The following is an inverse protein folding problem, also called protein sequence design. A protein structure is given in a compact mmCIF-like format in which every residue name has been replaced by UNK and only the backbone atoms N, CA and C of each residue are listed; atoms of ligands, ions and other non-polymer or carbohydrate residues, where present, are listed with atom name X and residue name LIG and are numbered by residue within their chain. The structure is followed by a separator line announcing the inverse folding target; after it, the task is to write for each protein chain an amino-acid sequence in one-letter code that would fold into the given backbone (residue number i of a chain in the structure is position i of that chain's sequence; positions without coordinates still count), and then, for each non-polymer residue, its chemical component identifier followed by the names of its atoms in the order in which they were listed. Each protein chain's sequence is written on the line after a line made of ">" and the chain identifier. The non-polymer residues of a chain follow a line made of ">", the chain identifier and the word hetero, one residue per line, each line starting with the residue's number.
data_IF_646380757919
#
_entry.id   IF_646380757919
#
_cell.length_a   1.000
_cell.length_b   1.000
_cell.length_c   1.000
_cell.angle_alpha   90.00
_cell.angle_beta   90.00
_cell.angle_gamma   90.00
#
_symmetry.space_group_name_H-M   'P 1'
#
loop_
_entity.id
_entity.type
_entity.pdbx_description
1 polymer ?
#
# COMPACT_ATOMS: atom_id res chain seq x y z
N UNK A 1 19.07 -6.41 21.55
CA UNK A 1 18.36 -6.77 20.48
C UNK A 1 19.01 -6.77 18.74
N UNK A 2 18.92 -7.86 17.80
CA UNK A 2 19.25 -7.50 16.63
C UNK A 2 18.83 -6.02 15.94
N UNK A 3 17.90 -5.65 16.02
CA UNK A 3 17.12 -4.09 15.66
C UNK A 3 16.94 -3.77 16.91
N UNK A 4 16.80 -2.00 16.77
CA UNK A 4 16.88 -1.14 17.51
C UNK A 4 15.75 -1.02 17.90
N UNK A 5 15.48 -0.03 19.28
CA UNK A 5 14.32 -0.10 20.29
C UNK A 5 13.10 1.06 19.06
N UNK A 6 13.53 1.35 18.29
CA UNK A 6 12.34 2.24 17.22
C UNK A 6 12.02 1.22 16.27
N UNK A 7 12.81 -0.26 16.04
CA UNK A 7 12.63 -0.42 15.08
C UNK A 7 11.11 -0.94 14.30
N UNK A 8 9.93 -0.49 15.36
CA UNK A 8 8.80 -1.08 14.93
C UNK A 8 8.12 0.40 14.35
N UNK A 9 9.26 1.51 14.23
CA UNK A 9 8.52 2.26 13.22
C UNK A 9 8.74 1.64 11.68
N UNK A 10 9.95 1.52 11.64
CA UNK A 10 10.41 0.76 10.09
C UNK A 10 9.18 -0.29 9.83
N UNK A 11 9.09 -1.51 10.93
CA UNK A 11 7.74 -2.17 10.16
C UNK A 11 6.66 -1.31 10.38
N UNK A 12 6.39 -0.56 10.81
CA UNK A 12 4.56 0.59 10.53
C UNK A 12 4.99 0.81 9.53
N UNK A 13 5.92 1.85 9.24
CA UNK A 13 6.18 2.07 7.54
C UNK A 13 5.84 0.68 6.33
N UNK A 14 6.57 0.16 6.90
CA UNK A 14 6.39 -1.19 5.75
C UNK A 14 5.30 -1.48 5.36
N UNK A 15 4.63 -1.92 6.75
CA UNK A 15 2.95 -2.05 6.89
C UNK A 15 1.98 -1.43 6.03
N UNK A 16 2.35 -0.08 5.99
CA UNK A 16 1.56 1.21 5.44
C UNK A 16 1.61 0.89 3.37
N UNK A 17 2.85 0.31 3.42
CA UNK A 17 3.29 0.22 2.12
C UNK A 17 3.03 -0.93 1.30
N UNK A 18 2.82 -2.20 2.30
CA UNK A 18 2.35 -3.58 1.76
C UNK A 18 0.38 -3.74 2.37
N UNK A 19 -0.23 -2.68 2.92
CA UNK A 19 -2.05 -2.33 2.51
C UNK A 19 -2.04 -1.60 1.94
N UNK A 20 -1.36 -0.18 1.56
CA UNK A 20 -1.23 0.75 0.53
C UNK A 20 -0.44 1.42 -0.55
N UNK A 21 0.27 0.53 -0.58
CA UNK A 21 1.56 1.18 -1.25
C UNK A 21 2.56 1.95 -0.82
N UNK A 22 3.43 2.71 -1.28
CA UNK A 22 4.55 3.55 -1.14
C UNK A 22 3.89 5.24 -0.51
N UNK A 23 3.04 5.66 -1.20
CA UNK A 23 2.26 6.78 -0.18
C UNK A 23 1.66 6.86 0.92
N UNK A 24 0.92 5.49 0.99
CA UNK A 24 0.67 4.80 2.12
C UNK A 24 1.57 4.75 3.37
N UNK A 25 3.21 4.13 3.23
CA UNK A 25 4.26 3.74 3.75
C UNK A 25 4.64 4.87 4.38
N UNK A 26 4.71 6.14 3.37
CA UNK A 26 5.21 7.16 3.89
C UNK A 26 4.40 8.55 4.52
N UNK A 27 3.12 8.44 4.36
CA UNK A 27 2.07 8.64 5.55
C UNK A 27 1.91 7.85 7.05
N UNK A 28 2.15 6.85 6.84
CA UNK A 28 2.23 6.14 8.20
C UNK A 28 3.55 6.34 8.73
N UNK A 29 4.55 6.27 8.17
CA UNK A 29 6.20 7.01 8.97
C UNK A 29 5.92 8.52 9.57
N UNK A 30 4.96 9.12 8.63
CA UNK A 30 4.88 10.87 9.38
C UNK A 30 3.95 10.80 10.42
N UNK A 31 2.86 9.58 10.71
CA UNK A 31 2.26 9.84 11.83
C UNK A 31 2.57 8.91 12.95
N UNK A 32 3.83 8.33 13.07
CA UNK A 32 4.77 7.58 13.89
C UNK A 32 5.93 7.95 14.11
N UNK A 33 6.02 9.53 13.69
CA UNK A 33 7.44 9.78 13.55
C UNK A 33 8.50 9.37 13.32
N UNK A 34 8.65 8.52 12.24
CA UNK A 34 9.70 7.67 11.58
C UNK A 34 10.84 8.69 10.73
N UNK A 35 11.87 8.18 11.34
CA UNK A 35 12.99 9.06 10.70
C UNK A 35 13.54 8.80 9.71
N UNK A 36 14.59 9.35 8.68
CA UNK A 36 15.01 8.71 7.57
C UNK A 36 15.71 7.36 7.37
N UNK A 37 16.11 7.19 8.16
CA UNK A 37 16.58 5.95 8.32
C UNK A 37 15.41 4.49 8.36
N UNK A 38 14.72 4.70 9.45
CA UNK A 38 13.37 3.80 9.38
C UNK A 38 12.68 3.57 8.26
N UNK A 39 12.56 5.15 7.48
CA UNK A 39 12.44 4.73 6.18
C UNK A 39 12.83 4.31 5.04
N UNK A 40 14.50 4.06 4.90
CA UNK A 40 15.24 3.84 4.24
C UNK A 40 15.01 2.37 4.73
N UNK A 41 15.18 1.65 5.77
CA UNK A 41 14.80 0.20 6.37
C UNK A 41 13.79 -0.33 5.31
N UNK A 42 12.55 0.31 5.60
CA UNK A 42 11.72 -0.16 4.91
C UNK A 42 11.73 -0.17 3.63
N UNK A 43 12.00 1.00 3.06
CA UNK A 43 12.18 1.04 0.98
C UNK A 43 12.67 -0.11 1.04
N UNK A 44 13.88 -0.45 1.55
CA UNK A 44 15.01 -1.12 1.31
C UNK A 44 14.42 -2.77 1.34
N UNK A 45 13.31 -2.75 2.52
CA UNK A 45 12.72 -3.95 2.40
C UNK A 45 11.84 -4.38 1.56
N UNK A 46 10.76 -3.67 1.45
CA UNK A 46 9.97 -3.22 0.52
C UNK A 46 10.22 -3.91 -0.87
N UNK A 47 11.24 -3.44 -1.09
CA UNK A 47 11.75 -3.33 -2.60
C UNK A 47 12.33 -4.72 -2.47
N UNK A 48 13.36 -5.10 -1.77
CA UNK A 48 14.35 -6.36 -1.78
C UNK A 48 12.93 -7.89 -1.84
N UNK A 49 12.15 -7.01 -0.85
CA UNK A 49 10.92 -9.22 -0.78
C UNK A 49 10.24 -8.09 -1.95
N UNK A 50 9.57 -7.55 -2.40
CA UNK A 50 8.96 -7.30 -4.18
C UNK A 50 9.79 -7.80 -5.15
N UNK A 51 11.03 -7.61 -5.41
CA UNK A 51 12.55 -8.60 -6.53
C UNK A 51 12.14 -9.61 -6.32
N UNK A 52 12.04 -10.62 -5.05
CA UNK A 52 11.71 -11.89 -4.98
C UNK A 52 9.91 -12.47 -5.14
N UNK A 53 9.07 -11.67 -4.33
CA UNK A 53 7.95 -12.11 -4.38
C UNK A 53 7.22 -12.16 -5.87
N UNK A 54 7.47 -11.00 -6.71
CA UNK A 54 6.51 -10.38 -7.73
C UNK A 54 6.66 -11.54 -8.80
N UNK A 55 8.21 -12.32 -9.52
CA UNK A 55 8.49 -13.44 -10.06
C UNK A 55 7.51 -14.77 -9.40
N UNK A 56 7.41 -14.84 -8.25
CA UNK A 56 6.50 -16.04 -7.91
C UNK A 56 5.27 -15.64 -7.84
N UNK A 57 4.83 -14.63 -7.58
CA UNK A 57 3.40 -14.08 -8.44
C UNK A 57 3.32 -14.42 -9.90
N UNK A 58 4.02 -14.04 -10.44
CA UNK A 58 3.53 -14.45 -12.06
C UNK A 58 3.93 -15.89 -12.72
N UNK A 59 4.81 -16.51 -11.96
CA UNK A 59 5.05 -17.87 -11.73
C UNK A 59 4.03 -18.46 -11.74
N UNK A 60 3.71 -18.55 -10.73
CA UNK A 60 2.16 -18.87 -9.83
C UNK A 60 1.38 -19.60 -10.59
N UNK A 61 1.32 -19.13 -12.16
CA UNK A 61 0.19 -19.14 -13.34
C UNK A 61 0.04 -20.80 -13.36
N UNK A 62 1.92 -21.03 -13.89
CA UNK A 62 1.78 -22.29 -13.75
C UNK A 62 1.31 -23.68 -12.97
N UNK A 63 0.73 -22.72 -11.81
CA UNK A 63 0.40 -24.20 -10.90
C UNK A 63 -0.97 -24.13 -11.14
N UNK A 64 -2.00 -23.68 -12.24
CA UNK A 64 -3.50 -23.46 -11.83
C UNK A 64 -4.07 -25.12 -11.52
N UNK A 65 -3.89 -25.77 -12.32
CA UNK A 65 -4.36 -27.28 -11.91
C UNK A 65 -3.87 -27.95 -10.87
N UNK A 66 -2.84 -27.78 -10.22
CA UNK A 66 -2.92 -28.38 -8.56
C UNK A 66 -3.33 -27.32 -8.00
N UNK A 67 -2.86 -26.32 -7.88
CA UNK A 67 -3.49 -25.18 -7.23
C UNK A 67 -5.09 -25.89 -6.79
N UNK A 68 -5.60 -25.48 -8.31
CA UNK A 68 -7.29 -25.71 -8.25
C UNK A 68 -7.65 -26.87 -7.38
N UNK A 69 -7.05 -28.22 -7.28
CA UNK A 69 -7.46 -29.19 -6.41
C UNK A 69 -6.97 -28.72 -4.93
N UNK A 70 -5.85 -27.99 -4.46
CA UNK A 70 -5.70 -27.76 -3.48
C UNK A 70 -6.58 -26.56 -2.65
N UNK A 71 -7.41 -25.59 -3.50
CA UNK A 71 -8.16 -24.70 -3.04
C UNK A 71 -9.58 -25.10 -3.13
N UNK A 72 -10.31 -26.57 -3.72
CA UNK A 72 -11.17 -27.31 -4.42
C UNK A 72 -11.99 -26.09 -4.78
N UNK A 73 -11.39 -25.14 -5.72
CA UNK A 73 -11.97 -24.47 -7.14
C UNK A 73 -13.27 -25.26 -7.32
N UNK A 74 -14.40 -24.42 -7.46
CA UNK A 74 -15.70 -24.53 -8.16
C UNK A 74 -15.57 -24.19 -9.22
N UNK A 75 -15.10 -25.22 -10.72
CA UNK A 75 -15.19 -24.74 -11.91
C UNK A 75 -16.12 -23.73 -12.74
N UNK A 76 -17.01 -24.41 -12.26
CA UNK A 76 -18.48 -23.58 -12.87
C UNK A 76 -18.69 -22.15 -12.39
N UNK A 77 -18.39 -21.80 -11.06
CA UNK A 77 -18.74 -21.07 -10.49
C UNK A 77 -17.32 -20.17 -10.36
N UNK A 78 -16.15 -20.65 -11.20
CA UNK A 78 -14.97 -19.80 -11.55
C UNK A 78 -15.55 -19.20 -13.08
N UNK A 79 -15.75 -19.83 -13.80
CA UNK A 79 -16.26 -19.57 -15.55
C UNK A 79 -17.53 -18.76 -14.94
N UNK A 80 -17.96 -18.40 -14.36
CA UNK A 80 -19.18 -17.64 -14.34
C UNK A 80 -18.51 -15.92 -13.68
N UNK A 81 -17.88 -16.11 -12.79
CA UNK A 81 -17.10 -14.97 -12.38
C UNK A 81 -16.46 -14.00 -13.38
N UNK A 82 -15.31 -15.12 -14.41
CA UNK A 82 -14.84 -14.52 -15.87
C UNK A 82 -15.40 -13.97 -16.33
N UNK A 83 -16.77 -14.61 -16.86
CA UNK A 83 -17.55 -14.28 -17.71
C UNK A 83 -18.52 -12.27 -17.78
N UNK A 84 -18.42 -12.36 -15.88
CA UNK A 84 -18.87 -11.34 -15.89
C UNK A 84 -18.28 -9.76 -15.80
N UNK A 85 -16.98 -9.99 -16.48
CA UNK A 85 -15.56 -9.03 -16.18
C UNK A 85 -15.74 -8.02 -17.92
N UNK A 86 -17.17 -7.47 -18.24
CA UNK A 86 -16.22 -6.54 -18.99
C UNK A 86 -16.51 -5.21 -18.87
N UNK A 87 -15.18 -4.50 -18.31
CA UNK A 87 -15.00 -3.49 -18.63
C UNK A 87 -14.12 -3.05 -19.05
N UNK A 88 -14.31 -2.21 -20.35
CA UNK A 88 -13.02 -1.76 -21.23
C UNK A 88 -12.54 -0.33 -20.39
N UNK A 89 -10.97 -0.58 -20.31
CA UNK A 89 -10.32 0.41 -19.51
C UNK A 89 -10.84 2.17 -20.16
N UNK A 90 -11.67 2.85 -19.59
CA UNK A 90 -11.50 4.17 -19.79
C UNK A 90 -10.69 4.87 -19.94
N UNK A 91 -10.84 5.85 -21.50
CA UNK A 91 -9.43 6.50 -21.69
C UNK A 91 -8.83 7.26 -20.91
N UNK A 92 -7.62 7.46 -21.07
CA UNK A 92 -6.87 8.27 -19.27
C UNK A 92 -6.86 9.50 -20.86
N UNK A 93 -7.74 10.37 -19.68
CA UNK A 93 -7.63 12.29 -20.11
C UNK A 93 -6.15 12.56 -20.08
N UNK A 94 -5.93 13.49 -20.98
CA UNK A 94 -4.77 13.97 -20.97
C UNK A 94 -4.39 15.27 -19.69
N UNK A 95 -4.07 15.02 -19.34
CA UNK A 95 -4.08 16.27 -17.79
C UNK A 95 -3.31 17.62 -18.46
N UNK A 96 -3.94 18.91 -18.46
CA UNK A 96 -3.22 20.10 -18.58
C UNK A 96 -3.16 20.73 -17.46
N UNK A 97 -1.84 21.70 -17.58
CA UNK A 97 -1.33 22.98 -16.39
C UNK A 97 -2.75 23.50 -15.71
N UNK A 98 -4.02 23.75 -16.02
CA UNK A 98 -4.93 24.41 -15.14
C UNK A 98 -5.94 23.01 -14.38
N UNK A 99 -6.12 21.71 -15.07
CA UNK A 99 -5.96 20.50 -13.94
C UNK A 99 -4.87 20.08 -13.08
N UNK A 100 -4.18 20.40 -13.19
CA UNK A 100 -2.25 20.47 -12.14
C UNK A 100 -2.42 21.84 -11.03
N UNK A 101 -2.75 22.65 -11.54
CA UNK A 101 -3.52 23.93 -10.47
C UNK A 101 -4.20 23.10 -9.71
N UNK A 102 -5.42 23.01 -9.99
CA UNK A 102 -6.71 22.85 -9.36
C UNK A 102 -6.55 21.90 -8.96
N UNK A 103 -6.00 20.86 -8.86
CA UNK A 103 -5.44 20.04 -7.81
C UNK A 103 -4.36 20.10 -6.68
N UNK A 104 -3.55 20.56 -7.28
CA UNK A 104 -2.77 22.03 -6.19
C UNK A 104 -3.51 22.65 -4.99
N UNK A 105 -4.45 23.28 -5.73
CA UNK A 105 -5.01 24.37 -4.95
C UNK A 105 -5.80 23.30 -4.07
N UNK A 106 -6.66 22.03 -4.61
CA UNK A 106 -7.78 21.50 -3.62
C UNK A 106 -6.63 20.75 -2.36
N UNK A 107 -5.66 20.32 -2.86
CA UNK A 107 -4.06 19.66 -2.11
C UNK A 107 -4.30 20.44 -0.41
N UNK A 108 -3.88 21.96 -1.19
CA UNK A 108 -3.63 23.19 -0.16
C UNK A 108 -4.78 23.47 0.95
N UNK A 109 -5.99 23.60 0.36
CA UNK A 109 -7.17 23.92 0.87
C UNK A 109 -7.38 22.69 1.78
N UNK A 110 -7.39 21.24 1.34
CA UNK A 110 -7.68 20.34 2.17
C UNK A 110 -6.53 20.23 3.00
N UNK A 111 -5.66 20.48 3.10
CA UNK A 111 -4.17 20.37 4.11
C UNK A 111 -4.73 21.30 5.02
N UNK A 112 -4.89 22.85 4.49
CA UNK A 112 -5.00 24.23 5.38
C UNK A 112 -6.29 23.60 6.45
N UNK A 113 -7.30 22.92 6.01
CA UNK A 113 -8.36 22.41 6.61
C UNK A 113 -8.38 21.13 7.37
N UNK A 114 -7.53 20.19 7.37
CA UNK A 114 -7.09 19.47 8.31
C UNK A 114 -6.06 20.05 9.33
N UNK A 115 -5.15 20.92 8.90
CA UNK A 115 -4.62 21.23 10.48
C UNK A 115 -5.30 21.99 11.27
N UNK A 116 -6.29 22.70 10.26
CA UNK A 116 -7.55 23.29 11.50
C UNK A 116 -8.23 22.70 12.14
N UNK A 117 -8.88 21.45 11.70
CA UNK A 117 -9.07 20.48 12.49
C UNK A 117 -8.29 20.08 13.96
N UNK A 118 -7.19 19.62 13.22
CA UNK A 118 -5.75 18.55 13.77
C UNK A 118 -6.02 19.30 14.89
N UNK A 119 -5.55 20.55 15.20
CA UNK A 119 -5.35 21.75 16.06
C UNK A 119 -6.28 21.33 17.41
N UNK A 120 -7.71 21.26 17.14
CA UNK A 120 -9.03 20.96 17.76
C UNK A 120 -9.19 19.92 17.71
N UNK A 121 -8.65 18.95 17.77
CA UNK A 121 -8.59 17.18 18.45
C UNK A 121 -7.30 16.78 19.66
N UNK A 122 -8.26 16.55 20.14
CA UNK A 122 -7.31 15.96 21.13
C UNK A 122 -5.97 15.25 21.23
N UNK A 123 -4.68 15.60 21.28
CA UNK A 123 -3.63 14.83 21.64
C UNK A 123 -3.74 13.19 22.39
N UNK A 124 -2.93 12.62 22.27
CA UNK A 124 -2.63 11.19 23.07
C UNK A 124 -1.19 10.84 22.71
N UNK A 125 -0.15 11.28 23.10
CA UNK A 125 1.07 11.08 22.46
C UNK A 125 1.48 9.59 23.09
N UNK A 126 1.81 8.28 22.44
CA UNK A 126 2.59 8.74 20.93
C UNK A 126 1.52 8.18 19.87
N UNK A 127 -0.33 8.06 20.28
CA UNK A 127 -0.67 7.13 19.72
C UNK A 127 -1.36 8.47 18.44
N UNK A 128 -1.89 9.21 18.75
CA UNK A 128 -2.64 10.45 18.42
C UNK A 128 -2.02 11.87 18.10
N UNK A 129 -1.32 12.17 17.31
CA UNK A 129 -0.58 13.09 17.28
C UNK A 129 -0.91 14.17 16.27
N UNK A 130 -1.15 15.39 16.12
CA UNK A 130 -1.28 16.30 15.38
C UNK A 130 -1.13 15.89 13.97
N UNK A 131 -0.04 15.33 13.87
CA UNK A 131 0.39 14.39 12.29
C UNK A 131 -0.77 13.52 12.25
N UNK A 132 -0.71 12.69 13.12
CA UNK A 132 -1.94 12.01 13.20
C UNK A 132 -2.79 12.20 12.23
N UNK A 133 -3.81 13.13 13.24
CA UNK A 133 -4.79 13.51 12.78
C UNK A 133 -4.82 14.37 11.69
N UNK A 134 -3.66 15.25 11.13
CA UNK A 134 -3.83 15.67 9.79
C UNK A 134 -4.11 14.36 8.59
N UNK A 135 -2.92 13.50 8.68
CA UNK A 135 -3.03 12.52 7.53
C UNK A 135 -4.50 11.51 8.01
N UNK A 136 -5.00 11.07 8.70
CA UNK A 136 -6.24 10.91 8.31
C UNK A 136 -7.32 11.02 8.37
N UNK A 137 -7.32 12.53 8.49
CA UNK A 137 -8.17 13.52 7.56
C UNK A 137 -8.28 13.85 6.00
N UNK A 138 -6.88 14.08 5.92
CA UNK A 138 -6.72 13.87 4.83
C UNK A 138 -7.10 12.96 4.17
N UNK A 139 -6.82 11.90 4.58
CA UNK A 139 -7.26 10.70 3.96
C UNK A 139 -9.00 10.59 3.67
N UNK A 140 -9.54 10.73 4.48
CA UNK A 140 -10.80 10.68 4.84
C UNK A 140 -11.27 11.96 3.69
N UNK A 141 -10.80 13.66 3.89
CA UNK A 141 -11.00 14.10 2.62
C UNK A 141 -10.83 13.60 1.80
N UNK A 142 -9.49 12.71 0.71
CA UNK A 142 -9.83 12.34 -0.25
C UNK A 142 -10.86 11.35 -0.45
N UNK A 143 -11.23 10.41 0.79
CA UNK A 143 -12.56 9.85 -0.09
C UNK A 143 -13.66 10.16 -0.20
N UNK A 144 -13.90 11.25 0.58
CA UNK A 144 -15.46 12.37 0.45
C UNK A 144 -15.51 12.87 -1.11
N UNK A 145 -14.27 13.45 -1.20
CA UNK A 145 -13.67 14.00 -2.65
C UNK A 145 -14.21 13.19 -3.93
N UNK A 146 -13.83 11.96 -3.50
CA UNK A 146 -14.30 11.27 -4.78
C UNK A 146 -15.53 10.65 -5.09
N UNK A 147 -16.43 10.84 -4.19
CA UNK A 147 -18.11 10.76 -4.50
C UNK A 147 -18.09 12.24 -4.90
N UNK A 148 -17.51 13.22 -5.50
CA UNK A 148 -17.69 14.72 -5.92
C UNK A 148 -17.72 14.55 -7.36
N UNK A 149 -17.87 15.56 -7.89
CA UNK A 149 -17.29 15.76 -9.43
C UNK A 149 -15.87 15.92 -9.86
N UNK A 150 -15.20 16.34 -8.56
CA UNK A 150 -13.57 16.46 -8.50
C UNK A 150 -12.95 15.46 -8.55
N UNK A 151 -13.57 14.11 -9.09
CA UNK A 151 -12.93 12.96 -9.46
C UNK A 151 -13.07 12.79 -10.69
N UNK A 152 -13.73 13.72 -11.17
CA UNK A 152 -13.20 13.65 -12.49
C UNK A 152 -11.84 14.87 -13.60
N UNK A 153 -11.52 15.25 -12.50
CA UNK A 153 -10.22 16.22 -12.73
C UNK A 153 -8.95 15.10 -13.37
N UNK A 154 -8.53 15.11 -14.44
CA UNK A 154 -7.26 14.63 -14.60
C UNK A 154 -5.68 14.60 -13.94
N UNK A 155 -5.36 13.97 -14.22
CA UNK A 155 -3.52 14.49 -13.71
C UNK A 155 -3.37 13.90 -12.21
N UNK A 156 -4.49 13.39 -11.44
CA UNK A 156 -4.32 13.39 -9.99
C UNK A 156 -3.22 12.33 -9.62
N UNK A 157 -3.27 10.95 -10.17
CA UNK A 157 -2.20 10.13 -10.35
C UNK A 157 -0.48 10.92 -10.55
N UNK A 158 -0.46 10.94 -11.51
CA UNK A 158 0.85 11.43 -11.75
C UNK A 158 1.49 12.84 -11.18
N UNK A 159 0.73 13.50 -10.63
CA UNK A 159 1.47 14.66 -9.59
C UNK A 159 0.99 14.09 -8.36
N UNK A 160 0.74 13.32 -7.92
CA UNK A 160 0.53 12.77 -6.33
C UNK A 160 2.24 12.07 -6.30
N UNK A 161 2.58 11.25 -7.65
CA UNK A 161 3.85 10.65 -8.03
C UNK A 161 4.67 11.23 -7.73
N UNK A 162 4.87 12.54 -8.50
CA UNK A 162 6.12 13.75 -8.54
C UNK A 162 6.29 14.23 -7.54
N UNK A 163 5.18 14.61 -6.53
CA UNK A 163 5.62 14.80 -5.10
C UNK A 163 5.68 14.39 -4.13
N UNK A 164 5.63 13.15 -4.45
CA UNK A 164 5.71 11.70 -3.44
C UNK A 164 7.27 11.59 -3.86
N UNK A 165 7.72 11.34 -5.17
CA UNK A 165 9.01 10.74 -5.70
C UNK A 165 9.97 12.38 -4.94
N UNK A 166 9.30 13.50 -5.01
CA UNK A 166 10.20 14.84 -3.98
C UNK A 166 10.46 14.53 -2.81
N UNK A 167 9.49 14.06 -2.06
CA UNK A 167 9.44 13.58 -0.53
C UNK A 167 10.50 12.53 -0.38
N UNK A 168 10.19 11.67 -0.89
CA UNK A 168 11.17 10.16 -1.08
C UNK A 168 12.68 10.71 -0.84
N UNK A 169 12.64 11.68 -2.00
CA UNK A 169 13.90 12.14 -2.21
C UNK A 169 14.87 13.07 -1.02
N UNK A 170 14.09 14.29 -0.58
CA UNK A 170 14.49 14.83 0.53
C UNK A 170 14.53 13.65 1.77
N UNK A 171 13.62 12.79 1.85
CA UNK A 171 14.01 12.33 2.95
C UNK A 171 15.40 11.12 3.68
N UNK A 172 15.45 10.56 1.84
CA UNK A 172 16.94 9.65 1.55
C UNK A 172 18.01 10.60 1.80
N UNK A 173 18.24 12.26 1.69
CA UNK A 173 19.34 13.17 1.15
C UNK A 173 19.31 13.61 3.02
N UNK A 174 18.49 12.96 3.89
CA UNK A 174 18.53 13.45 5.05
C UNK A 174 18.96 12.11 6.26
N UNK A 175 18.78 10.80 5.17
CA UNK A 175 19.00 10.17 6.55
C UNK A 175 20.37 9.37 6.64
N UNK A 176 20.11 9.16 7.87
CA UNK A 176 21.71 8.33 8.41
C UNK A 176 21.84 7.05 7.91
N UNK A 177 22.50 6.92 6.66
CA UNK A 177 22.87 5.60 5.87
C UNK A 177 23.47 4.71 6.85
N UNK A 178 24.57 5.02 8.01
CA UNK A 178 25.55 4.45 8.12
C UNK A 178 24.27 3.17 9.10
N UNK A 179 23.67 3.87 9.69
CA UNK A 179 22.87 3.66 10.89
C UNK A 179 22.21 2.28 10.26
N UNK A 180 21.22 3.17 9.07
CA UNK A 180 20.46 2.08 8.34
C UNK A 180 21.20 0.88 7.82
N UNK A 181 22.30 0.99 7.72
CA UNK A 181 23.52 -0.12 6.92
C UNK A 181 23.30 -1.50 7.55
N UNK A 182 23.56 -1.21 8.67
CA UNK A 182 24.04 -1.41 9.95
C UNK A 182 22.54 -2.69 10.22
N UNK A 183 21.52 -2.04 10.44
CA UNK A 183 20.30 -2.62 10.59
C UNK A 183 19.38 -3.29 9.38
N UNK A 184 20.05 -2.84 8.16
CA UNK A 184 18.89 -3.10 6.97
C UNK A 184 19.15 -5.21 6.78
N UNK A 185 19.78 -5.50 6.46
CA UNK A 185 19.95 -7.75 7.38
C UNK A 185 19.29 -8.32 7.90
N UNK A 186 19.09 -7.35 9.01
CA UNK A 186 18.28 -8.36 10.01
C UNK A 186 17.04 -7.62 9.99
N UNK A 187 16.83 -6.63 9.37
CA UNK A 187 15.61 -5.58 9.14
C UNK A 187 14.86 -6.75 7.75
N UNK A 188 15.34 -6.87 6.75
CA UNK A 188 15.00 -7.80 5.31
C UNK A 188 14.62 -8.84 6.15
N UNK A 189 15.17 -9.73 6.98
CA UNK A 189 15.03 -10.92 7.34
C UNK A 189 13.84 -11.07 8.40
N UNK A 190 13.16 -10.52 8.80
CA UNK A 190 11.58 -9.96 9.68
C UNK A 190 11.00 -9.84 8.65
N UNK A 191 10.99 -8.93 7.20
CA UNK A 191 10.49 -8.96 6.32
C UNK A 191 10.10 -9.86 5.72
N UNK A 192 11.20 -10.73 4.99
CA UNK A 192 10.98 -12.07 4.61
C UNK A 192 9.98 -13.26 5.36
N UNK A 193 10.15 -12.98 7.03
CA UNK A 193 8.91 -13.67 7.56
C UNK A 193 7.83 -13.17 7.74
N UNK A 194 7.66 -12.08 7.48
CA UNK A 194 6.39 -11.02 7.41
C UNK A 194 5.76 -11.54 5.71
N UNK A 195 6.53 -11.83 4.53
CA UNK A 195 5.86 -11.71 3.27
C UNK A 195 5.51 -13.31 3.40
N UNK A 196 6.35 -14.33 4.28
CA UNK A 196 6.17 -15.93 4.37
C UNK A 196 4.56 -15.72 5.21
N UNK A 197 4.17 -15.25 6.34
CA UNK A 197 3.10 -15.25 6.54
C UNK A 197 1.86 -14.73 6.14
N UNK A 198 1.99 -13.62 5.03
CA UNK A 198 1.12 -12.96 4.27
C UNK A 198 0.81 -14.15 3.15
N UNK A 199 1.96 -14.93 2.59
CA UNK A 199 1.92 -15.96 1.67
C UNK A 199 0.67 -17.24 2.22
N UNK A 200 1.26 -17.57 3.03
CA UNK A 200 0.46 -18.81 4.31
C UNK A 200 -0.54 -17.82 4.72
N UNK A 201 -1.26 -16.89 4.44
CA UNK A 201 -2.77 -16.47 5.04
C UNK A 201 -3.47 -16.04 4.05
N UNK A 202 -2.49 -15.93 2.17
CA UNK A 202 -3.11 -15.96 1.03
C UNK A 202 -3.22 -17.56 0.77
N UNK A 203 -2.53 -18.47 0.81
CA UNK A 203 -3.01 -19.94 0.56
C UNK A 203 -4.24 -20.59 1.77
N UNK A 204 -3.87 -19.88 2.93
CA UNK A 204 -5.70 -20.44 3.77
C UNK A 204 -6.82 -19.65 3.40
N UNK A 205 -6.90 -18.48 3.03
CA UNK A 205 -7.96 -17.50 2.61
C UNK A 205 -8.09 -18.28 0.91
N UNK A 206 -7.29 -18.45 0.40
CA UNK A 206 -7.46 -19.01 -0.96
C UNK A 206 -8.30 -20.56 -1.18
N UNK A 207 -7.79 -21.46 -0.28
CA UNK A 207 -8.67 -22.73 0.49
C UNK A 207 -10.16 -22.77 1.19
N UNK A 208 -10.18 -21.90 2.03
CA UNK A 208 -11.33 -21.32 2.70
C UNK A 208 -12.44 -21.15 2.26
N UNK A 209 -11.76 -20.16 1.02
CA UNK A 209 -12.89 -18.94 -0.26
C UNK A 209 -13.17 -20.17 -1.45
N UNK A 210 -12.60 -21.05 -1.46
CA UNK A 210 -12.33 -21.92 -2.55
C UNK A 210 -12.01 -20.82 -3.91
N UNK A 211 -10.95 -19.90 -4.20
CA UNK A 211 -10.43 -19.12 -4.96
C UNK A 211 -9.30 -19.91 -6.16
N UNK A 212 -9.21 -19.24 -7.00
CA UNK A 212 -7.90 -19.76 -8.16
C UNK A 212 -6.66 -18.86 -7.95
N UNK A 213 -5.97 -19.86 -8.63
CA UNK A 213 -4.16 -18.92 -7.95
C UNK A 213 -4.38 -17.79 -8.61
N UNK A 214 -5.05 -17.62 -9.51
CA UNK A 214 -4.94 -16.24 -10.29
C UNK A 214 -5.86 -14.89 -9.35
N UNK A 215 -6.53 -15.43 -8.96
CA UNK A 215 -7.50 -14.28 -7.70
C UNK A 215 -6.42 -14.41 -6.35
N UNK A 216 -6.08 -15.30 -6.50
CA UNK A 216 -5.29 -15.34 -4.71
C UNK A 216 -3.81 -14.57 -5.03
N UNK A 217 -3.04 -14.61 -5.99
CA UNK A 217 -2.10 -14.08 -6.82
C UNK A 217 -2.36 -12.46 -6.97
N UNK A 218 -3.58 -12.26 -7.76
CA UNK A 218 -3.80 -10.33 -7.97
C UNK A 218 -4.28 -10.13 -6.58
N UNK A 219 -4.60 -10.90 -5.52
CA UNK A 219 -4.88 -10.27 -3.98
C UNK A 219 -3.85 -10.71 -3.49
N UNK A 220 -2.91 -10.88 -3.59
CA UNK A 220 -1.61 -10.51 -2.82
C UNK A 220 -0.79 -9.22 -3.70
N UNK A 221 -0.80 -9.04 -4.93
CA UNK A 221 -0.03 -8.02 -5.35
C UNK A 221 -0.57 -6.97 -5.37
N UNK A 222 -2.05 -7.00 -5.20
CA UNK A 222 -2.60 -5.88 -4.68
C UNK A 222 -2.43 -5.40 -3.21
N UNK A 223 -2.28 -6.25 -2.20
CA UNK A 223 -1.66 -6.07 -0.71
C UNK A 223 0.12 -5.68 -1.14
N UNK A 224 0.70 -6.14 -1.48
CA UNK A 224 2.55 -6.02 -1.35
C UNK A 224 2.76 -4.95 -2.35
N UNK A 225 2.29 -5.05 -3.74
CA UNK A 225 2.79 -4.52 -5.41
C UNK A 225 1.56 -3.22 -4.76
N UNK A 226 0.65 -3.11 -4.60
CA UNK A 226 -0.10 -1.78 -4.70
C UNK A 226 -0.51 -1.46 -5.90
N UNK A 227 -0.99 -0.40 -6.35
CA UNK A 227 -1.50 0.10 -7.82
C UNK A 227 -0.91 0.38 -8.78
N UNK A 228 0.77 -0.13 -8.59
CA UNK A 228 1.67 -0.28 -9.74
C UNK A 228 1.70 -1.42 -10.25
N UNK A 229 1.92 -2.64 -9.34
CA UNK A 229 2.02 -3.73 -9.75
C UNK A 229 0.49 -4.92 -10.14
N UNK A 230 -0.33 -4.83 -9.34
CA UNK A 230 -1.46 -5.25 -9.03
C UNK A 230 -2.14 -5.42 -10.44
N UNK A 231 -2.09 -4.13 -11.71
CA UNK A 231 -2.73 -4.21 -12.61
C UNK A 231 -1.90 -5.42 -13.78
N UNK A 232 -0.55 -5.06 -13.65
CA UNK A 232 0.62 -6.05 -14.19
C UNK A 232 0.59 -7.05 -13.89
N UNK A 233 0.07 -7.60 -12.67
CA UNK A 233 0.57 -9.69 -12.08
C UNK A 233 -1.17 -9.67 -12.92
N UNK A 234 -2.04 -8.99 -12.20
CA UNK A 234 -3.69 -9.69 -13.05
C UNK A 234 -3.85 -9.27 -14.91
N UNK A 235 -3.13 -8.66 -14.93
CA UNK A 235 -2.73 -9.02 -16.72
C UNK A 235 -2.05 -9.70 -17.34
N UNK A 236 -1.08 -10.00 -16.40
CA UNK A 236 -0.36 -11.60 -16.86
C UNK A 236 -1.28 -12.61 -16.47
N UNK A 237 -1.73 -12.66 -15.81
CA UNK A 237 -3.04 -13.94 -14.99
C UNK A 237 -3.95 -14.11 -16.20
N UNK A 238 -4.72 -12.92 -16.20
CA UNK A 238 -5.91 -13.09 -17.18
C UNK A 238 -6.12 -11.30 -17.69
N UNK A 239 -5.83 -11.20 -19.09
CA UNK A 239 -5.72 -9.70 -19.61
C UNK A 239 -7.44 -9.10 -18.51
N UNK A 240 -8.51 -9.80 -18.40
CA UNK A 240 -9.63 -9.45 -18.07
C UNK A 240 -9.88 -8.60 -16.35
N UNK A 241 -8.96 -9.20 -16.08
CA UNK A 241 -8.74 -9.06 -14.24
C UNK A 241 -7.77 -7.38 -14.23
N UNK A 242 -7.34 -7.42 -15.12
CA UNK A 242 -5.83 -6.30 -14.78
C UNK A 242 -7.15 -5.23 -14.28
N UNK A 243 -8.36 -4.57 -14.51
CA UNK A 243 -9.35 -3.21 -13.74
C UNK A 243 -9.55 -3.69 -12.45
N UNK A 244 -9.61 -4.78 -11.84
CA UNK A 244 -9.99 -5.74 -10.94
C UNK A 244 -8.55 -5.13 -9.86
N UNK A 245 -7.72 -6.27 -10.39
CA UNK A 245 -6.30 -5.44 -9.65
C UNK A 245 -6.19 -4.20 -9.22
N UNK A 246 -6.85 -2.81 -10.41
CA UNK A 246 -6.44 -1.65 -10.05
C UNK A 246 -7.58 -1.62 -8.67
N UNK A 247 -8.79 -2.06 -9.34
CA UNK A 247 -9.63 -1.46 -8.05
C UNK A 247 -9.52 -1.82 -6.67
N UNK A 248 -8.73 -3.28 -6.30
CA UNK A 248 -8.55 -4.05 -4.75
C UNK A 248 -7.20 -3.18 -4.85
N UNK A 249 -6.40 -2.78 -5.48
CA UNK A 249 -5.11 -1.83 -5.13
C UNK A 249 -5.49 -0.22 -4.41
N UNK A 250 -6.90 -0.05 -5.23
CA UNK A 250 -7.42 1.30 -4.68
C UNK A 250 -8.11 1.42 -3.64
N UNK A 251 -8.67 0.61 -3.42
CA UNK A 251 -9.39 0.16 -1.74
C UNK A 251 -7.96 -0.15 -0.77
N UNK A 252 -6.91 -0.90 -1.07
CA UNK A 252 -5.66 -0.55 0.05
C UNK A 252 -5.38 0.96 -0.08
N UNK A 253 -5.09 1.70 -1.14
CA UNK A 253 -4.94 3.32 -0.70
C UNK A 253 -5.41 4.08 0.22
N UNK A 254 -7.34 3.36 0.08
CA UNK A 254 -7.79 3.90 1.03
C UNK A 254 -7.98 3.84 2.05
N UNK A 255 -7.80 2.33 2.68
CA UNK A 255 -7.52 2.13 4.17
C UNK A 255 -6.04 2.13 4.38
N UNK A 256 -5.21 2.23 3.74
CA UNK A 256 -3.90 1.80 3.99
C UNK A 256 -3.27 2.60 5.13
N UNK A 257 -3.99 3.94 5.25
CA UNK A 257 -3.17 5.03 6.40
C UNK A 257 -3.68 4.50 7.83
N UNK A 258 -5.11 4.35 7.57
CA UNK A 258 -5.67 4.03 9.20
C UNK A 258 -5.20 2.37 9.55
N UNK A 259 -5.29 1.62 8.56
CA UNK A 259 -4.93 0.12 9.27
C UNK A 259 -3.25 -0.06 9.24
N UNK A 260 -2.29 0.85 8.23
CA UNK A 260 -1.09 0.81 8.48
C UNK A 260 -0.72 1.81 9.92
N UNK A 261 -1.08 2.55 10.41
CA UNK A 261 -1.00 3.08 11.67
C UNK A 261 -1.48 2.36 13.01
N UNK A 262 -2.58 1.98 12.43
CA UNK A 262 -3.03 0.55 13.63
C UNK A 262 -2.24 -0.43 13.70
N UNK A 263 -1.32 -1.16 12.45
CA UNK A 263 -0.66 -1.86 12.59
C UNK A 263 1.04 -1.88 13.20
N UNK A 264 1.11 -0.16 12.82
CA UNK A 264 2.51 0.66 13.57
C UNK A 264 1.98 0.31 15.01
N UNK A 265 0.82 0.67 15.48
CA UNK A 265 0.47 0.72 17.13
C UNK A 265 1.12 -1.18 17.30
N UNK A 266 -0.05 -2.07 17.11
CA UNK A 266 0.67 -3.34 17.21
C UNK A 266 2.40 -3.67 17.20
N UNK A 267 2.53 -3.17 16.63
CA UNK A 267 4.30 -3.43 16.60
C UNK A 267 4.95 -2.93 17.59
N UNK A 268 4.64 -1.63 18.40
CA UNK A 268 5.23 -0.75 19.31
C UNK A 268 4.16 -1.52 20.25
N UNK A 269 3.32 -2.30 20.09
CA UNK A 269 2.45 -3.05 21.80
C UNK A 269 3.85 -4.19 22.12
N UNK A 270 3.85 -4.58 20.76
CA UNK A 270 4.52 -6.47 20.62
C UNK A 270 6.13 -5.87 21.29
N UNK A 271 6.69 -4.46 21.10
CA UNK A 271 8.05 -4.55 21.64
C UNK A 271 7.97 -3.99 23.05
N UNK A 272 6.91 -4.02 23.70
CA UNK A 272 6.69 -3.52 25.00
C UNK A 272 7.41 -2.38 25.25
N UNK A 273 6.87 -1.43 24.49
CA UNK A 273 6.61 0.15 24.31
C UNK A 273 5.09 0.74 24.73
#
# INVERSE_FOLDING_TARGET
>A
SWLGTEAWKAYGSLAGSWIGGTGNMIAVSKMIDADGADVGLAIVADTTIYLIWLPILLASKHLDERFARFARVDAEQLAKLRSMHRTTPAPQQVAQTHHLIALLCLGFAATWLADSFAAALPEQRPYLTSSTWRILLLTSFGIALSFTPLRKIPGSHPLAMALLYLFVAKMGASADLQQAATQAAPFVVGALICIVVHGAFCLAGARLFRVDVHTAAIASAANIGGAASAPIVAGHHDPQLAPAGVLMALVGYAVGNYAGWLAALLCRWTAGL
#
